data_IF_107548236974
#
_entry.id   IF_107548236974
#
_cell.length_a   1.000
_cell.length_b   1.000
_cell.length_c   1.000
_cell.angle_alpha   90.00
_cell.angle_beta   90.00
_cell.angle_gamma   90.00
#
_symmetry.space_group_name_H-M   'P 1'
#
loop_
_entity.id
_entity.type
_entity.pdbx_description
1 polymer ?
#
# COMPACT_ATOMS: atom_id res chain seq x y z
N UNK A 1 -31.18 -39.75 -13.27
CA UNK A 1 -31.05 -38.20 -13.73
C UNK A 1 -29.41 -38.17 -12.65
N UNK A 2 -29.04 -37.27 -13.64
CA UNK A 2 -27.51 -37.01 -12.89
C UNK A 2 -27.48 -35.85 -12.49
N UNK A 3 -27.51 -35.14 -11.48
CA UNK A 3 -27.60 -33.90 -10.62
C UNK A 3 -26.25 -32.97 -11.37
N UNK A 4 -26.06 -32.40 -12.49
CA UNK A 4 -24.92 -31.94 -12.86
C UNK A 4 -24.89 -30.63 -11.93
N UNK A 5 -24.02 -30.76 -11.11
CA UNK A 5 -23.30 -29.79 -10.10
C UNK A 5 -22.79 -28.65 -10.79
N UNK A 6 -23.48 -27.56 -10.95
CA UNK A 6 -22.19 -26.40 -11.47
C UNK A 6 -21.22 -26.60 -10.48
N UNK A 7 -19.98 -26.23 -11.22
CA UNK A 7 -18.78 -25.99 -10.58
C UNK A 7 -18.91 -25.01 -9.52
N UNK A 8 -18.81 -25.09 -8.71
CA UNK A 8 -18.57 -24.07 -7.48
C UNK A 8 -17.99 -22.96 -8.19
N UNK A 9 -18.85 -21.84 -7.67
CA UNK A 9 -18.39 -20.49 -8.64
C UNK A 9 -16.95 -19.67 -7.61
N UNK A 10 -15.80 -19.53 -8.62
CA UNK A 10 -14.60 -19.02 -8.05
C UNK A 10 -14.47 -18.24 -6.53
N UNK A 11 -15.88 -17.45 -6.48
CA UNK A 11 -16.35 -16.58 -5.29
C UNK A 11 -17.50 -16.69 -4.46
N UNK A 12 -17.78 -16.64 -3.72
CA UNK A 12 -19.12 -16.67 -2.95
C UNK A 12 -19.04 -14.75 -1.96
N UNK A 13 -19.26 -14.57 -3.15
CA UNK A 13 -19.40 -13.15 -2.52
C UNK A 13 -20.20 -12.75 -0.97
N UNK A 14 -21.04 -13.31 -0.66
CA UNK A 14 -21.72 -13.78 0.77
C UNK A 14 -20.98 -14.05 1.82
N UNK A 15 -19.56 -15.06 1.51
CA UNK A 15 -19.27 -15.16 2.48
C UNK A 15 -18.07 -14.49 2.24
N UNK A 16 -17.62 -13.99 1.45
CA UNK A 16 -16.15 -12.66 1.64
C UNK A 16 -16.93 -11.65 2.35
N UNK A 17 -17.76 -11.24 1.90
CA UNK A 17 -18.25 -9.79 2.64
C UNK A 17 -18.52 -10.27 4.30
N UNK A 18 -19.26 -11.01 4.76
CA UNK A 18 -19.61 -12.05 5.51
C UNK A 18 -17.81 -11.90 6.44
N UNK A 19 -16.96 -12.02 5.83
CA UNK A 19 -15.59 -12.47 6.50
C UNK A 19 -15.14 -11.13 7.53
N UNK A 20 -14.58 -11.76 8.57
CA UNK A 20 -14.40 -10.92 9.66
C UNK A 20 -12.28 -10.83 9.96
N UNK A 21 -11.67 -9.93 9.54
CA UNK A 21 -10.68 -10.49 9.60
C UNK A 21 -9.72 -10.41 11.11
N UNK A 22 -9.18 -10.87 11.54
CA UNK A 22 -8.43 -11.21 12.80
C UNK A 22 -7.61 -9.41 13.16
N UNK A 23 -7.90 -8.76 13.91
CA UNK A 23 -6.92 -8.05 14.91
C UNK A 23 -5.22 -8.56 14.54
N UNK A 24 -4.41 -7.31 14.01
CA UNK A 24 -3.33 -7.65 14.04
C UNK A 24 -2.15 -6.73 14.24
N UNK A 25 -1.79 -6.98 15.11
CA UNK A 25 -0.81 -5.98 16.09
C UNK A 25 0.81 -6.23 15.68
N UNK A 26 1.81 -5.68 16.03
CA UNK A 26 3.41 -5.39 15.24
C UNK A 26 3.94 -4.10 15.95
N UNK A 27 5.55 -4.43 16.01
CA UNK A 27 5.53 -3.25 16.66
C UNK A 27 7.09 -2.71 15.18
N UNK A 28 7.26 -1.89 15.50
CA UNK A 28 8.52 -1.78 14.37
C UNK A 28 9.06 -0.01 14.85
N UNK A 29 10.91 -0.64 14.24
CA UNK A 29 11.51 0.92 15.21
C UNK A 29 12.47 1.66 14.16
N UNK A 30 13.42 2.28 14.40
CA UNK A 30 14.28 3.41 13.50
C UNK A 30 14.69 2.18 12.91
N UNK A 31 15.62 1.28 12.99
CA UNK A 31 16.30 0.21 12.06
C UNK A 31 14.83 0.24 11.15
N UNK A 32 13.55 -0.28 11.07
CA UNK A 32 12.71 -1.03 10.36
C UNK A 32 12.51 0.46 9.39
N UNK A 33 12.48 1.54 10.05
CA UNK A 33 11.96 2.76 9.05
C UNK A 33 13.22 3.07 8.10
N UNK A 34 14.41 3.17 8.92
CA UNK A 34 15.40 3.76 7.83
C UNK A 34 16.08 2.44 6.94
N UNK A 35 15.51 1.20 7.51
CA UNK A 35 15.87 -0.10 6.03
C UNK A 35 15.03 0.24 4.95
N UNK A 36 13.70 0.57 5.09
CA UNK A 36 13.11 1.03 4.31
C UNK A 36 13.37 1.89 3.24
N UNK A 37 13.82 3.22 4.17
CA UNK A 37 14.03 4.50 3.21
C UNK A 37 14.87 4.13 2.62
N UNK A 38 16.18 3.24 2.56
CA UNK A 38 17.44 2.82 2.09
C UNK A 38 16.53 1.74 1.04
N UNK A 39 15.74 1.04 1.47
CA UNK A 39 14.96 0.11 0.15
C UNK A 39 14.23 0.70 -0.69
N UNK A 40 13.77 2.06 -0.30
CA UNK A 40 13.24 2.76 -1.16
C UNK A 40 14.13 3.69 -1.89
N UNK A 41 15.23 4.27 -1.80
CA UNK A 41 16.06 4.75 -2.39
C UNK A 41 17.16 6.42 -1.99
N UNK A 42 16.81 5.94 -0.85
CA UNK A 42 16.77 7.65 -0.24
C UNK A 42 18.70 6.74 0.06
N UNK A 43 19.10 8.24 -0.07
CA UNK A 43 20.60 8.09 -0.12
C UNK A 43 21.27 7.40 -1.32
N UNK A 44 20.78 7.14 -1.80
CA UNK A 44 21.05 6.19 -3.40
C UNK A 44 21.91 6.99 -4.06
N UNK A 45 21.65 8.14 -4.49
CA UNK A 45 22.94 8.80 -5.40
C UNK A 45 24.27 9.58 -4.72
N UNK A 46 23.49 9.79 -3.41
CA UNK A 46 24.68 11.06 -2.73
C UNK A 46 24.20 10.59 -0.89
N UNK A 47 25.44 9.44 -0.42
CA UNK A 47 25.23 9.11 0.50
C UNK A 47 25.07 9.87 1.84
N UNK A 48 25.68 11.29 1.87
CA UNK A 48 25.97 12.56 2.38
C UNK A 48 24.89 13.41 2.43
N UNK A 49 24.31 13.36 1.66
CA UNK A 49 23.08 14.57 1.12
C UNK A 49 22.22 14.50 2.60
N UNK A 50 22.59 15.96 2.84
CA UNK A 50 21.78 15.90 4.13
C UNK A 50 20.34 16.45 4.09
N UNK A 51 19.39 16.33 2.97
CA UNK A 51 18.15 16.11 2.60
C UNK A 51 18.17 14.48 2.87
N UNK A 52 18.65 13.36 2.53
CA UNK A 52 18.03 12.62 2.77
C UNK A 52 18.35 12.08 3.85
N UNK A 53 19.68 12.42 4.13
CA UNK A 53 20.39 11.80 5.25
C UNK A 53 19.68 11.43 6.24
N UNK A 54 18.61 12.45 7.02
CA UNK A 54 17.66 12.24 8.01
C UNK A 54 16.55 11.28 8.43
N UNK A 55 16.57 10.69 7.21
CA UNK A 55 15.42 9.59 7.00
C UNK A 55 16.42 8.29 7.57
N UNK A 56 17.70 8.24 7.75
CA UNK A 56 18.83 7.09 8.09
C UNK A 56 19.44 7.59 9.15
N UNK A 57 19.83 8.59 9.34
CA UNK A 57 20.65 9.22 10.95
C UNK A 57 20.30 10.63 11.07
N UNK A 58 20.39 10.76 12.49
CA UNK A 58 20.30 12.39 13.25
C UNK A 58 21.29 12.18 13.92
N UNK A 59 21.71 13.46 13.99
CA UNK A 59 23.13 13.89 14.58
C UNK A 59 23.17 13.61 16.59
N UNK A 60 21.27 14.52 16.68
CA UNK A 60 20.54 13.66 18.13
C UNK A 60 20.36 12.11 18.45
N UNK A 61 20.88 10.95 17.83
CA UNK A 61 20.36 9.82 17.75
C UNK A 61 19.57 9.23 16.98
N UNK A 62 19.12 8.13 16.78
CA UNK A 62 18.29 7.35 16.27
C UNK A 62 16.66 7.56 16.37
N UNK A 63 15.73 7.88 17.50
CA UNK A 63 15.36 8.24 17.70
C UNK A 63 14.73 9.67 17.01
N UNK A 64 15.53 10.20 16.43
CA UNK A 64 15.29 12.16 15.67
C UNK A 64 15.30 11.44 14.39
N UNK A 65 15.51 10.00 13.68
CA UNK A 65 15.41 10.26 12.05
C UNK A 65 13.65 9.86 11.65
N UNK A 66 13.80 10.88 10.43
CA UNK A 66 12.05 11.16 10.03
C UNK A 66 11.62 9.82 9.04
N UNK A 67 10.36 9.17 8.83
CA UNK A 67 10.02 8.72 8.56
C UNK A 67 9.69 8.46 7.14
N UNK A 68 9.98 8.44 6.33
CA UNK A 68 9.12 8.82 5.26
C UNK A 68 7.88 7.75 4.94
N UNK A 69 6.76 9.09 4.64
CA UNK A 69 5.12 8.56 4.47
C UNK A 69 4.95 7.08 4.09
N UNK A 70 5.06 7.26 3.11
CA UNK A 70 4.80 5.85 2.17
C UNK A 70 5.30 4.38 3.07
N UNK A 71 6.00 4.41 4.25
CA UNK A 71 6.29 3.04 4.96
C UNK A 71 5.25 2.64 5.23
N UNK A 72 4.19 3.44 5.52
CA UNK A 72 2.72 2.73 5.87
C UNK A 72 2.16 2.12 4.82
N UNK A 73 2.97 1.99 3.60
CA UNK A 73 2.79 0.63 2.50
C UNK A 73 3.06 -0.49 3.07
N UNK A 74 3.86 -0.56 4.30
CA UNK A 74 4.48 -2.37 4.57
C UNK A 74 2.77 -2.99 5.43
N UNK A 75 2.11 -1.66 5.91
CA UNK A 75 1.36 -1.94 7.31
C UNK A 75 0.73 -3.51 6.63
N UNK A 76 -0.51 -3.15 5.63
CA UNK A 76 -0.65 -4.89 5.38
C UNK A 76 -0.47 -5.68 4.84
N UNK A 77 1.06 -5.08 4.35
CA UNK A 77 1.85 -7.12 4.31
C UNK A 77 1.95 -7.73 5.52
N UNK A 78 1.88 -6.97 6.45
CA UNK A 78 1.75 -7.74 8.43
C UNK A 78 1.00 -8.82 7.93
N UNK A 79 -0.40 -7.96 7.93
CA UNK A 79 -1.92 -9.16 7.88
C UNK A 79 -1.70 -10.37 7.32
N UNK A 80 -0.75 -10.52 6.45
CA UNK A 80 -0.35 -12.01 5.30
C UNK A 80 0.97 -12.41 5.68
N UNK A 81 1.80 -12.36 6.90
CA UNK A 81 3.18 -12.51 7.36
C UNK A 81 3.96 -12.12 6.29
N UNK A 82 3.77 -11.05 5.54
CA UNK A 82 4.19 -11.03 4.35
C UNK A 82 4.82 -11.47 2.99
N UNK A 83 3.60 -12.41 2.79
CA UNK A 83 3.40 -13.78 1.71
C UNK A 83 2.39 -12.22 0.16
N UNK A 84 2.06 -11.31 0.45
CA UNK A 84 1.46 -10.55 -0.23
C UNK A 84 -0.04 -10.82 -0.65
N UNK A 85 -1.03 -11.68 0.17
CA UNK A 85 -2.52 -11.51 -0.23
C UNK A 85 -2.50 -12.98 1.50
N UNK A 86 -3.94 -11.90 1.80
CA UNK A 86 -4.71 -12.52 2.92
C UNK A 86 -5.30 -13.67 2.37
N UNK A 87 -5.59 -14.94 3.10
CA UNK A 87 -6.67 -15.90 3.00
C UNK A 87 -8.32 -15.03 3.34
N UNK A 88 -8.64 -15.14 1.81
CA UNK A 88 -10.36 -15.09 2.69
C UNK A 88 -11.17 -16.09 2.15
N UNK A 89 -12.14 -16.51 2.96
CA UNK A 89 -12.70 -17.63 2.71
C UNK A 89 -13.64 -17.14 1.76
N UNK A 90 -14.30 -18.09 0.75
CA UNK A 90 -15.28 -17.67 -0.74
C UNK A 90 -14.64 -17.28 -1.60
N UNK A 91 -13.18 -16.92 -1.88
CA UNK A 91 -12.49 -16.67 -2.61
C UNK A 91 -11.55 -17.98 -3.15
N UNK A 92 -11.66 -18.57 -4.25
CA UNK A 92 -10.60 -19.75 -4.61
C UNK A 92 -10.01 -19.27 -6.17
N UNK A 93 -8.86 -18.74 -5.80
CA UNK A 93 -7.82 -18.08 -7.07
C UNK A 93 -6.62 -18.60 -6.80
N UNK A 94 -5.89 -18.67 -8.11
CA UNK A 94 -4.36 -18.98 -8.17
C UNK A 94 -3.46 -17.82 -7.82
N UNK A 95 -2.89 -18.31 -6.67
CA UNK A 95 -1.85 -17.26 -6.31
C UNK A 95 -0.80 -16.66 -7.15
N UNK A 96 -0.48 -17.52 -8.58
CA UNK A 96 0.25 -17.16 -9.34
C UNK A 96 0.05 -16.07 -10.21
N UNK A 97 -1.59 -15.86 -10.41
CA UNK A 97 -2.70 -14.92 -11.25
C UNK A 97 -2.79 -13.73 -10.17
N UNK A 98 -2.67 -13.41 -9.45
CA UNK A 98 -2.35 -12.51 -8.54
C UNK A 98 -1.43 -10.71 -9.00
N UNK A 99 -2.01 -10.18 -8.99
CA UNK A 99 -1.51 -8.87 -8.83
C UNK A 99 -1.89 -8.01 -8.06
N UNK A 100 -0.81 -7.52 -7.41
CA UNK A 100 -1.06 -5.78 -6.87
C UNK A 100 -1.24 -4.68 -7.89
N UNK A 101 -2.52 -4.62 -8.02
CA UNK A 101 -3.52 -3.59 -9.08
C UNK A 101 -3.22 -1.92 -8.97
N UNK A 102 -3.69 -1.44 -7.65
CA UNK A 102 -4.02 -0.16 -7.06
C UNK A 102 -3.93 -0.40 -5.95
N UNK A 103 -2.66 0.92 -5.36
CA UNK A 103 -2.56 1.15 -3.81
C UNK A 103 -3.08 2.58 -3.74
N UNK A 104 -4.10 2.82 -2.78
CA UNK A 104 -4.28 4.32 -1.83
C UNK A 104 -3.64 4.61 -0.33
N UNK A 105 -3.55 5.58 -0.14
CA UNK A 105 -2.76 5.63 1.17
C UNK A 105 -3.21 6.87 1.48
N UNK A 106 -4.31 7.42 3.19
CA UNK A 106 -4.18 8.27 3.59
C UNK A 106 -3.63 8.46 5.15
N UNK A 107 -3.28 9.33 5.41
CA UNK A 107 -2.26 9.76 6.54
C UNK A 107 -3.00 10.94 7.41
N UNK A 108 -3.20 10.09 8.48
CA UNK A 108 -3.81 11.07 9.11
C UNK A 108 -3.05 11.97 10.25
N UNK A 109 -1.81 11.26 10.78
CA UNK A 109 -0.91 11.67 11.48
C UNK A 109 0.52 11.67 11.07
N UNK A 110 1.87 12.05 11.19
CA UNK A 110 3.10 11.93 11.28
C UNK A 110 3.68 10.76 11.41
N UNK A 111 3.86 9.85 10.71
CA UNK A 111 4.27 8.53 11.00
C UNK A 111 5.21 8.40 12.11
N UNK A 112 5.71 8.22 13.46
CA UNK A 112 6.50 8.06 14.02
C UNK A 112 7.44 7.21 13.56
N UNK A 113 8.63 6.95 14.33
CA UNK A 113 10.13 6.63 13.80
C UNK A 113 10.32 5.23 14.61
N UNK A 114 9.31 4.66 15.64
CA UNK A 114 9.22 3.46 16.48
C UNK A 114 7.62 3.55 16.74
N UNK A 115 6.90 2.21 16.68
CA UNK A 115 5.37 2.64 17.11
C UNK A 115 5.50 1.03 17.55
N UNK A 116 4.10 0.51 18.93
CA UNK A 116 3.07 -0.25 18.60
C UNK A 116 1.94 0.13 18.05
N UNK A 117 1.95 -0.71 16.74
CA UNK A 117 0.33 -1.00 16.26
C UNK A 117 -0.45 -1.69 15.83
N UNK A 118 -1.30 -1.27 15.78
CA UNK A 118 -3.16 -2.17 15.63
C UNK A 118 -3.44 -2.11 13.97
N UNK A 119 -3.62 -3.18 13.53
CA UNK A 119 -4.39 -3.05 12.32
C UNK A 119 -5.83 -3.53 12.00
N UNK A 120 -6.54 -3.20 11.68
CA UNK A 120 -8.28 -3.63 11.50
C UNK A 120 -8.34 -3.72 9.56
N UNK A 121 -9.04 -4.88 9.28
CA UNK A 121 -8.96 -4.98 8.25
C UNK A 121 -10.27 -5.53 7.69
N UNK A 122 -10.53 -4.64 6.76
CA UNK A 122 -11.92 -4.84 6.16
C UNK A 122 -12.44 -5.47 4.22
N UNK A 123 -13.04 -6.00 3.96
CA UNK A 123 -13.47 -5.95 2.47
C UNK A 123 -13.80 -4.53 2.29
N UNK A 124 -13.75 -3.61 1.30
CA UNK A 124 -13.74 -2.55 0.81
C UNK A 124 -14.93 -2.64 -0.16
N UNK A 125 -14.36 -3.62 -0.79
CA UNK A 125 -14.38 -3.80 -2.43
C UNK A 125 -14.71 -5.08 -3.38
N UNK A 126 -15.57 -5.59 -3.54
CA UNK A 126 -15.30 -6.94 -4.61
C UNK A 126 -16.63 -6.45 -5.66
N UNK A 127 -15.85 -6.74 -6.39
CA UNK A 127 -16.31 -6.23 -8.45
C UNK A 127 -15.76 -7.56 -9.12
N UNK A 128 -16.71 -8.67 -9.55
CA UNK A 128 -16.59 -8.94 -10.60
C UNK A 128 -16.55 -8.67 -12.12
N UNK A 129 -15.70 -8.96 -12.62
CA UNK A 129 -14.98 -8.06 -14.26
C UNK A 129 -15.39 -8.93 -15.43
N UNK A 130 -15.60 -10.21 -15.34
CA UNK A 130 -16.23 -11.25 -16.27
C UNK A 130 -14.75 -12.67 -16.02
N UNK A 131 -13.73 -12.10 -16.25
CA UNK A 131 -12.73 -13.20 -16.37
C UNK A 131 -11.78 -12.82 -15.05
N UNK A 132 -11.88 -12.20 -14.31
CA UNK A 132 -11.60 -11.23 -12.98
C UNK A 132 -12.07 -10.95 -12.20
N UNK A 133 -11.63 -11.29 -10.97
CA UNK A 133 -12.89 -10.36 -9.66
C UNK A 133 -11.63 -9.27 -9.01
N UNK A 134 -12.32 -8.02 -9.01
CA UNK A 134 -11.55 -7.23 -8.17
C UNK A 134 -11.63 -6.82 -6.83
N UNK A 135 -10.46 -7.41 -5.78
CA UNK A 135 -10.85 -7.69 -4.46
C UNK A 135 -10.18 -6.42 -3.31
N UNK A 136 -11.04 -4.71 -3.19
CA UNK A 136 -10.09 -3.87 -2.11
C UNK A 136 -10.23 -4.45 -0.79
N UNK A 137 -9.39 -4.58 -0.17
CA UNK A 137 -9.17 -4.68 1.30
C UNK A 137 -8.92 -3.10 1.70
N UNK A 138 -9.55 -2.75 2.87
CA UNK A 138 -9.25 -1.76 3.74
C UNK A 138 -8.59 -1.82 4.75
N UNK A 139 -7.42 -1.20 5.29
CA UNK A 139 -6.44 -1.71 6.64
C UNK A 139 -6.58 -0.04 7.22
N UNK A 140 -6.87 -0.09 7.93
CA UNK A 140 -6.97 0.89 9.23
C UNK A 140 -6.00 1.17 10.38
N UNK A 141 -4.96 1.23 10.39
CA UNK A 141 -3.67 1.10 11.16
C UNK A 141 -3.85 2.48 12.41
N UNK A 142 -4.04 1.98 13.37
CA UNK A 142 -3.90 2.69 15.08
C UNK A 142 -2.89 2.65 15.59
N UNK A 143 -2.43 3.52 16.43
CA UNK A 143 -1.37 3.24 17.85
C UNK A 143 -2.36 2.20 18.55
N UNK A 144 -1.14 1.49 19.50
CA UNK A 144 -1.70 0.41 20.39
C UNK A 144 -2.30 0.90 21.65
N UNK A 145 -1.36 1.88 22.12
CA UNK A 145 -1.33 2.22 23.61
C UNK A 145 -3.00 3.20 23.36
N UNK A 146 -3.09 4.45 22.42
CA UNK A 146 -3.92 5.35 22.52
C UNK A 146 -4.96 4.54 21.70
N UNK A 147 -5.14 4.24 20.52
CA UNK A 147 -5.71 4.23 19.81
C UNK A 147 -6.53 4.68 18.78
N UNK A 148 -5.63 6.07 18.52
CA UNK A 148 -5.37 6.91 17.57
C UNK A 148 -4.79 6.43 16.34
N UNK A 149 -5.66 6.53 15.36
CA UNK A 149 -5.46 6.16 13.46
C UNK A 149 -4.44 6.83 13.18
N UNK A 150 -3.69 6.38 12.90
CA UNK A 150 -2.03 6.82 11.90
C UNK A 150 -2.72 7.18 10.19
N UNK A 151 -3.10 5.99 9.72
CA UNK A 151 -3.40 6.41 8.37
C UNK A 151 -4.38 4.67 8.04
N UNK A 152 -5.24 5.10 6.36
CA UNK A 152 -5.64 4.02 5.81
C UNK A 152 -4.98 3.80 4.37
N UNK A 153 -5.03 2.50 4.48
CA UNK A 153 -4.39 1.81 3.25
C UNK A 153 -5.71 1.08 2.55
N UNK A 154 -5.77 1.33 1.51
CA UNK A 154 -6.37 0.34 0.53
C UNK A 154 -6.14 -0.13 -0.74
N UNK A 155 -5.83 -1.38 -0.93
CA UNK A 155 -4.72 -2.40 -1.40
C UNK A 155 -5.82 -2.69 -2.40
N UNK A 156 -6.01 -2.95 -4.00
CA UNK A 156 -6.48 -3.52 -4.73
C UNK A 156 -6.30 -4.55 -5.19
N UNK A 157 -6.63 -5.59 -5.52
CA UNK A 157 -5.83 -7.07 -5.60
C UNK A 157 -6.93 -7.54 -7.12
N UNK A 158 -6.37 -7.83 -7.91
CA UNK A 158 -6.41 -8.30 -9.27
C UNK A 158 -6.87 -9.51 -9.25
N UNK A 159 -7.35 -10.35 -9.57
CA UNK A 159 -7.70 -12.15 -9.36
C UNK A 159 -7.85 -12.69 -10.81
N UNK A 160 -6.83 -12.65 -11.32
CA UNK A 160 -7.31 -13.41 -12.88
C UNK A 160 -7.67 -14.98 -12.94
N UNK A 161 -8.63 -15.24 -13.59
CA UNK A 161 -9.18 -16.08 -13.56
C UNK A 161 -10.17 -16.44 -13.01
N UNK A 162 -10.63 -16.03 -11.57
CA UNK A 162 -11.28 -15.86 -10.35
C UNK A 162 -12.57 -15.23 -10.65
N UNK A 163 -13.02 -14.95 -12.06
CA UNK A 163 -14.06 -14.11 -11.88
C UNK A 163 -15.25 -15.29 -12.80
N UNK A 164 -16.32 -14.10 -13.05
CA UNK A 164 -17.66 -14.98 -14.03
C UNK A 164 -19.13 -15.20 -12.85
N UNK A 165 -18.69 -15.06 -11.46
CA UNK A 165 -19.32 -15.56 -10.22
C UNK A 165 -20.82 -14.69 -10.40
N UNK A 166 -21.02 -13.95 -11.12
CA UNK A 166 -22.16 -13.01 -11.53
C UNK A 166 -22.74 -13.23 -12.72
N UNK A 167 -23.90 -12.72 -13.19
CA UNK A 167 -24.74 -12.48 -14.73
C UNK A 167 -23.67 -11.55 -15.42
N UNK A 168 -23.06 -11.60 -16.59
CA UNK A 168 -22.18 -10.92 -17.65
C UNK A 168 -23.33 -9.78 -17.79
N UNK A 169 -24.69 -9.78 -17.88
CA UNK A 169 -25.49 -8.76 -18.24
C UNK A 169 -25.70 -7.70 -17.12
N UNK A 170 -25.44 -8.00 -15.85
CA UNK A 170 -25.30 -7.55 -14.47
C UNK A 170 -24.03 -7.30 -13.60
N UNK A 171 -23.23 -7.42 -13.54
CA UNK A 171 -21.90 -7.99 -13.21
C UNK A 171 -21.90 -7.57 -11.51
N UNK A 172 -21.66 -8.33 -10.31
CA UNK A 172 -21.51 -7.90 -9.34
C UNK A 172 -20.88 -6.69 -8.86
N UNK A 173 -21.21 -5.89 -8.19
CA UNK A 173 -20.27 -5.04 -7.43
C UNK A 173 -20.41 -4.29 -6.24
N UNK A 174 -19.85 -4.49 -4.98
CA UNK A 174 -20.18 -3.91 -4.04
C UNK A 174 -18.92 -2.88 -3.64
N UNK A 175 -18.79 -1.78 -2.75
CA UNK A 175 -18.05 -1.34 -1.74
C UNK A 175 -19.03 -0.28 -0.98
N UNK A 176 -18.28 -0.22 0.00
CA UNK A 176 -18.06 0.39 1.16
C UNK A 176 -18.06 1.93 1.07
N UNK A 177 -18.00 2.65 -0.15
CA UNK A 177 -17.45 3.93 -0.45
C UNK A 177 -17.74 4.24 -1.47
N UNK A 178 -18.23 5.78 -1.32
CA UNK A 178 -19.03 6.14 -3.29
C UNK A 178 -18.16 6.65 -3.61
N UNK A 179 -18.45 6.00 -4.99
CA UNK A 179 -18.15 6.05 -6.40
C UNK A 179 -17.15 7.41 -6.70
N UNK A 180 -17.42 8.67 -6.16
CA UNK A 180 -17.23 9.86 -6.35
C UNK A 180 -15.75 10.03 -5.50
N UNK A 181 -15.00 9.16 -4.52
CA UNK A 181 -14.45 9.31 -3.77
C UNK A 181 -12.89 9.50 -4.23
N UNK A 182 -12.64 8.48 -4.63
CA UNK A 182 -11.97 8.22 -6.39
C UNK A 182 -11.91 9.51 -7.56
N UNK A 183 -11.71 10.00 -7.69
CA UNK A 183 -11.87 10.87 -8.73
C UNK A 183 -10.73 10.59 -9.84
N UNK A 184 -11.34 9.60 -11.16
CA UNK A 184 -9.92 9.52 -12.38
C UNK A 184 -9.23 10.58 -12.17
N UNK A 185 -8.03 10.54 -11.78
CA UNK A 185 -6.79 11.74 -12.06
C UNK A 185 -7.01 11.96 -13.27
N UNK A 186 -6.97 12.79 -14.45
CA UNK A 186 -6.59 12.75 -15.66
C UNK A 186 -5.08 13.16 -15.92
N UNK A 187 -4.46 12.77 -16.31
CA UNK A 187 -3.20 13.40 -16.31
C UNK A 187 -2.87 14.25 -17.09
N UNK A 188 -2.73 15.88 -16.79
CA UNK A 188 -2.72 16.56 -17.95
C UNK A 188 -2.16 16.92 -19.20
N UNK A 189 -2.13 17.29 -20.60
CA UNK A 189 -1.87 16.54 -21.71
C UNK A 189 -0.90 17.85 -21.84
N UNK A 190 -0.37 18.75 -20.63
CA UNK A 190 0.51 19.63 -21.12
C UNK A 190 2.21 18.65 -20.37
N UNK A 191 3.07 19.60 -20.94
CA UNK A 191 4.20 18.99 -20.84
C UNK A 191 4.65 19.30 -18.74
N UNK A 192 5.74 18.13 -18.58
CA UNK A 192 5.20 18.14 -16.70
C UNK A 192 5.99 19.60 -16.30
N UNK A 193 5.88 20.04 -14.87
CA UNK A 193 6.48 21.40 -14.40
C UNK A 193 7.90 20.74 -14.06
N UNK A 194 8.19 19.27 -13.55
CA UNK A 194 9.52 18.81 -12.82
C UNK A 194 9.69 17.50 -13.55
N UNK A 195 10.63 17.22 -13.74
CA UNK A 195 10.75 15.89 -14.11
C UNK A 195 12.05 15.39 -12.95
N UNK A 196 12.15 14.11 -12.58
CA UNK A 196 13.09 13.62 -11.32
C UNK A 196 13.92 12.05 -12.23
N UNK A 197 14.68 12.06 -12.54
CA UNK A 197 15.34 10.24 -12.75
C UNK A 197 16.05 9.93 -11.31
N UNK A 198 15.71 9.04 -11.14
CA UNK A 198 15.89 7.90 -10.04
C UNK A 198 16.98 6.61 -10.26
N UNK A 199 18.12 6.22 -10.19
CA UNK A 199 19.14 5.26 -10.54
C UNK A 199 18.67 3.89 -9.89
N UNK A 200 17.54 3.14 -10.09
CA UNK A 200 17.46 1.67 -9.12
C UNK A 200 18.69 1.53 -9.59
N UNK A 201 19.16 0.86 -8.18
CA UNK A 201 20.73 -0.46 -7.74
C UNK A 201 20.17 -1.37 -8.40
N UNK A 202 21.26 -2.63 -8.90
CA UNK A 202 20.64 -4.26 -9.27
C UNK A 202 20.20 -4.88 -7.90
N UNK A 203 20.35 -4.70 -6.83
CA UNK A 203 20.22 -5.28 -5.63
C UNK A 203 18.86 -4.34 -4.89
N UNK A 204 17.87 -3.52 -5.36
CA UNK A 204 17.08 -2.47 -4.74
C UNK A 204 15.99 -3.59 -4.13
N UNK A 205 15.41 -4.15 -5.14
CA UNK A 205 14.44 -5.46 -4.87
C UNK A 205 14.63 -6.15 -3.30
N UNK A 206 16.38 -6.94 -3.65
CA UNK A 206 16.65 -7.36 -2.52
C UNK A 206 16.93 -6.87 -1.63
N UNK A 207 17.14 -5.34 -1.69
CA UNK A 207 16.95 -4.84 0.36
C UNK A 207 15.60 -4.63 0.62
N UNK A 208 15.23 -4.06 -0.13
CA UNK A 208 13.51 -3.50 -0.10
C UNK A 208 13.01 -4.43 0.36
N UNK A 209 12.85 -5.93 -0.06
CA UNK A 209 12.23 -6.99 0.35
C UNK A 209 12.34 -7.25 2.04
N UNK A 210 13.83 -6.48 3.04
CA UNK A 210 13.78 -7.02 3.93
C UNK A 210 12.95 -5.93 5.22
N UNK A 211 12.03 -5.12 4.29
CA UNK A 211 11.32 -3.91 4.96
C UNK A 211 9.44 -4.77 5.31
N UNK A 212 9.46 -6.00 4.10
CA UNK A 212 8.69 -7.26 4.86
C UNK A 212 7.44 -7.86 4.11
N UNK A 213 7.89 -7.20 2.66
CA UNK A 213 7.50 -8.35 1.21
C UNK A 213 8.35 -9.07 0.87
N UNK A 214 8.33 -10.55 1.31
CA UNK A 214 9.05 -11.88 1.24
C UNK A 214 8.64 -12.16 0.22
N UNK A 215 7.34 -11.79 -1.07
CA UNK A 215 7.03 -13.00 -2.45
C UNK A 215 8.21 -12.53 -2.76
N UNK A 216 8.22 -14.50 -3.14
CA UNK A 216 9.63 -14.89 -4.14
C UNK A 216 9.78 -14.52 -5.64
N UNK A 217 8.76 -13.94 -6.19
CA UNK A 217 8.48 -12.86 -6.90
C UNK A 217 9.53 -11.76 -7.46
N UNK A 218 9.95 -11.50 -6.09
CA UNK A 218 10.88 -10.48 -6.40
C UNK A 218 12.41 -10.63 -5.89
N UNK A 219 12.57 -12.08 -5.88
CA UNK A 219 14.15 -12.70 -5.58
C UNK A 219 13.98 -14.32 -6.16
N UNK A 220 13.42 -14.86 -6.48
CA UNK A 220 13.55 -16.29 -7.21
C UNK A 220 13.30 -15.90 -8.79
N UNK A 221 14.02 -16.29 -9.47
CA UNK A 221 14.42 -15.88 -11.44
C UNK A 221 13.36 -17.18 -11.62
N UNK A 222 13.08 -18.32 -11.05
CA UNK A 222 12.11 -19.60 -11.50
C UNK A 222 10.93 -19.23 -11.45
N UNK A 223 10.56 -18.22 -10.04
CA UNK A 223 9.20 -18.12 -9.88
C UNK A 223 9.13 -16.59 -10.93
N UNK A 224 10.02 -15.84 -10.69
CA UNK A 224 9.52 -14.61 -11.80
C UNK A 224 9.49 -15.30 -13.56
N UNK A 225 9.83 -15.69 -13.66
CA UNK A 225 10.12 -16.63 -15.20
C UNK A 225 8.40 -17.34 -15.83
N UNK A 226 7.91 -18.19 -14.38
CA UNK A 226 7.07 -18.13 -14.42
C UNK A 226 5.05 -17.36 -14.66
N UNK A 227 5.60 -16.55 -13.63
CA UNK A 227 4.74 -15.51 -13.80
C UNK A 227 5.00 -14.53 -14.81
N UNK A 228 5.97 -14.44 -15.91
CA UNK A 228 6.02 -14.30 -17.15
C UNK A 228 6.64 -12.69 -16.62
N UNK A 229 7.08 -12.68 -16.06
CA UNK A 229 8.19 -11.59 -15.71
C UNK A 229 9.48 -11.63 -16.13
N UNK A 230 10.05 -10.59 -16.92
CA UNK A 230 11.63 -10.98 -17.33
C UNK A 230 12.62 -10.22 -16.43
N UNK A 231 14.00 -10.16 -16.33
CA UNK A 231 14.73 -9.82 -14.94
C UNK A 231 14.82 -8.79 -14.95
N UNK A 232 14.63 -7.33 -16.18
CA UNK A 232 14.94 -6.27 -16.48
C UNK A 232 13.64 -5.86 -15.83
N UNK A 233 12.72 -6.33 -15.76
CA UNK A 233 11.15 -5.67 -15.01
C UNK A 233 11.16 -6.10 -13.62
N UNK A 234 11.99 -6.80 -12.80
CA UNK A 234 11.97 -7.36 -11.51
C UNK A 234 12.35 -5.76 -9.86
N UNK A 235 12.95 -4.85 -11.43
CA UNK A 235 13.44 -3.45 -10.51
C UNK A 235 12.09 -2.32 -10.33
N UNK A 236 10.73 -2.84 -11.53
CA UNK A 236 9.93 -1.60 -11.13
C UNK A 236 8.77 -2.03 -10.53
N UNK A 237 8.27 -2.80 -9.80
CA UNK A 237 7.44 -2.88 -9.18
C UNK A 237 7.46 -1.74 -7.74
N UNK A 238 8.74 -1.36 -7.28
CA UNK A 238 8.90 -1.11 -6.11
C UNK A 238 8.81 0.84 -6.00
N UNK A 239 8.01 1.92 -6.91
CA UNK A 239 8.02 2.57 -7.22
C UNK A 239 6.09 3.16 -6.79
N UNK A 240 6.69 3.54 -5.04
CA UNK A 240 5.74 4.92 -4.69
C UNK A 240 5.89 5.84 -3.94
N UNK A 241 7.43 5.57 -4.39
CA UNK A 241 8.22 6.84 -3.04
C UNK A 241 8.15 8.20 -4.00
N UNK A 242 7.98 8.47 -5.43
CA UNK A 242 8.37 9.63 -5.99
C UNK A 242 7.32 10.05 -6.71
N UNK A 243 6.05 10.18 -6.54
CA UNK A 243 4.96 11.06 -6.78
C UNK A 243 4.76 12.04 -5.80
N UNK A 244 5.72 12.39 -5.38
CA UNK A 244 5.52 13.28 -4.14
C UNK A 244 6.75 13.92 -4.08
N UNK A 245 7.20 14.26 -5.19
CA UNK A 245 8.11 15.37 -5.55
C UNK A 245 8.06 16.80 -5.13
N UNK A 246 6.58 17.06 -4.56
CA UNK A 246 5.68 18.31 -4.57
C UNK A 246 6.03 18.92 -2.87
N UNK A 247 6.25 18.10 -2.11
CA UNK A 247 6.85 19.03 -1.27
C UNK A 247 7.89 19.55 -0.86
N UNK A 248 8.60 20.02 -1.66
CA UNK A 248 9.78 21.08 -1.64
C UNK A 248 9.55 22.34 -2.79
N UNK A 249 7.40 22.34 -2.56
CA UNK A 249 7.38 23.21 -3.23
C UNK A 249 6.43 24.55 -1.90
N UNK A 250 6.05 23.34 -1.08
CA UNK A 250 5.27 24.16 -0.03
C UNK A 250 5.87 24.95 0.79
N UNK A 251 5.60 26.07 0.42
CA UNK A 251 6.12 27.93 1.40
C UNK A 251 5.24 27.51 2.84
N UNK A 252 5.54 27.42 4.08
CA UNK A 252 5.30 27.79 5.01
C UNK A 252 4.17 28.50 5.31
N UNK A 253 2.38 28.11 5.13
CA UNK A 253 1.51 29.34 5.55
C UNK A 253 1.88 30.07 7.19
N UNK A 254 2.46 31.54 6.77
CA UNK A 254 2.11 32.41 7.91
C UNK A 254 1.17 32.21 8.57
N UNK A 255 1.74 31.87 9.56
CA UNK A 255 0.69 31.91 10.86
C UNK A 255 -0.37 33.05 10.89
N UNK A 256 -1.81 32.63 10.88
CA UNK A 256 -2.59 33.61 11.21
C UNK A 256 -2.88 34.14 12.84
N UNK A 257 -2.37 35.41 13.29
CA UNK A 257 -2.43 36.19 14.58
C UNK A 257 -3.89 36.09 14.64
N UNK A 258 -4.90 35.47 15.68
CA UNK A 258 -5.83 35.92 16.08
C UNK A 258 -5.95 37.51 16.23
N UNK A 259 -7.03 38.60 15.61
CA UNK A 259 -7.04 39.38 16.44
C UNK A 259 -7.41 39.30 18.21
N UNK A 260 -7.29 40.24 19.04
CA UNK A 260 -7.84 40.31 20.47
C UNK A 260 -8.73 41.27 19.90
N UNK A 261 -9.86 40.68 20.37
CA UNK A 261 -11.52 41.67 20.31
C UNK A 261 -11.44 41.84 22.14
N UNK A 262 -11.31 43.43 22.35
CA UNK A 262 -11.73 43.81 23.76
C UNK A 262 -13.27 43.61 24.07
N UNK A 263 -13.79 43.65 25.09
CA UNK A 263 -14.62 43.35 26.06
C UNK A 263 -15.02 44.67 26.01
N UNK A 264 -16.38 45.50 25.98
CA UNK A 264 -17.02 46.26 26.22
C UNK A 264 -18.39 46.17 26.45
N UNK A 265 -19.48 46.03 27.61
CA UNK A 265 -20.50 46.20 27.79
C UNK A 265 -21.62 45.47 26.92
#
# INVERSE_FOLDING_TARGET
MATSSKPAAPVDPMVVLAHEFPEVSFDYDERDVALYALGVGACGDDAVDEKELHFVYHRDGQPHIKTLPTFVSLFPNKNSNGLGFVDVPGLNFDASLLLHGQQYIEIYRPIPSYASVVNRVKVAGLHDKGKATILELETTTSLKESGEILCMNRSTIYLRGAGGFSDSSRPYSYATYPANQVSRISIPNSAPSAVCDDQTKQSQALLYRLSGDYNPLHSDPDIAQLAGIRCSRRHKIFLQRRTDCGEEHLRPFPSARLPRGNVVH
#
